data_IF_593535114272
#
_entry.id   IF_593535114272
#
_cell.length_a   1.000
_cell.length_b   1.000
_cell.length_c   1.000
_cell.angle_alpha   90.00
_cell.angle_beta   90.00
_cell.angle_gamma   90.00
#
_symmetry.space_group_name_H-M   'P 1'
#
loop_
_entity.id
_entity.type
_entity.pdbx_description
1 polymer ?
#
# COMPACT_ATOMS: atom_id res chain seq x y z
N UNK A 1 -4.30 29.09 -3.29
CA UNK A 1 -4.73 27.69 -4.05
C UNK A 1 -5.68 27.08 -3.37
N UNK A 2 -6.55 26.60 -3.45
CA UNK A 2 -8.43 26.51 -3.52
C UNK A 2 -8.64 25.02 -2.82
N UNK A 3 -8.41 24.42 -1.61
CA UNK A 3 -8.22 23.09 -1.04
C UNK A 3 -9.53 22.65 -0.95
N UNK A 4 -10.21 23.40 -1.09
CA UNK A 4 -11.90 23.16 -0.88
C UNK A 4 -12.91 21.87 -1.82
N UNK A 5 -12.30 21.87 -2.90
CA UNK A 5 -12.96 20.93 -3.91
C UNK A 5 -12.76 19.03 -3.25
N UNK A 6 -11.35 18.96 -3.17
CA UNK A 6 -10.76 17.79 -2.87
C UNK A 6 -11.52 17.34 -1.68
N UNK A 7 -11.75 18.25 -0.70
CA UNK A 7 -12.33 17.59 0.94
C UNK A 7 -13.74 16.99 0.73
N UNK A 8 -14.69 18.10 -0.17
CA UNK A 8 -16.10 17.96 -0.58
C UNK A 8 -15.81 16.27 -1.44
N UNK A 9 -15.02 16.30 -2.04
CA UNK A 9 -15.29 14.93 -2.83
C UNK A 9 -14.51 13.70 -2.52
N UNK A 10 -13.80 14.02 -1.28
CA UNK A 10 -13.34 12.62 -0.39
C UNK A 10 -14.61 12.18 0.37
N UNK A 11 -15.17 13.46 1.15
CA UNK A 11 -16.49 13.16 1.87
C UNK A 11 -17.45 12.64 1.42
N UNK A 12 -17.82 12.66 0.03
CA UNK A 12 -18.73 12.28 -0.68
C UNK A 12 -18.44 10.49 -0.70
N UNK A 13 -17.18 10.46 -1.28
CA UNK A 13 -16.54 9.04 -1.60
C UNK A 13 -16.97 8.28 -0.16
N UNK A 14 -16.68 8.23 0.87
CA UNK A 14 -16.52 7.64 1.47
C UNK A 14 -17.76 7.63 3.06
N UNK A 15 -18.92 8.42 2.33
CA UNK A 15 -20.51 8.33 2.51
C UNK A 15 -20.86 7.16 1.41
N UNK A 16 -20.64 7.34 0.03
CA UNK A 16 -21.07 5.94 -0.30
C UNK A 16 -20.71 4.73 -0.53
N UNK A 17 -19.35 4.35 0.33
CA UNK A 17 -18.60 3.78 1.21
C UNK A 17 -19.65 2.88 1.66
N UNK A 18 -20.03 3.57 2.72
CA UNK A 18 -20.32 3.27 4.47
C UNK A 18 -21.96 3.01 3.58
N UNK A 19 -22.43 3.81 2.49
CA UNK A 19 -24.19 3.33 2.41
C UNK A 19 -24.45 1.99 1.18
N UNK A 20 -22.84 2.20 0.46
CA UNK A 20 -22.41 0.46 -0.14
C UNK A 20 -22.78 -0.64 0.70
N UNK A 21 -21.96 -0.52 2.18
CA UNK A 21 -21.76 -1.67 3.43
C UNK A 21 -23.06 -1.27 3.84
N UNK A 22 -23.53 -0.50 4.48
CA UNK A 22 -24.56 -0.53 5.45
C UNK A 22 -26.11 -0.54 4.71
N UNK A 23 -26.71 -0.19 3.07
CA UNK A 23 -27.67 -0.49 1.99
C UNK A 23 -27.43 -1.61 1.39
N UNK A 24 -26.25 -1.97 1.08
CA UNK A 24 -26.25 -3.42 0.29
C UNK A 24 -25.91 -5.01 0.65
N UNK A 25 -24.52 -4.34 1.48
CA UNK A 25 -24.09 -5.52 1.95
C UNK A 25 -24.60 -6.46 3.63
N UNK A 26 -25.21 -5.39 3.88
CA UNK A 26 -26.09 -5.79 5.28
C UNK A 26 -27.16 -6.52 4.94
N UNK A 27 -28.51 -5.83 4.31
CA UNK A 27 -29.29 -6.77 3.63
C UNK A 27 -29.21 -7.40 3.07
N UNK A 28 -27.82 -7.94 2.16
CA UNK A 28 -27.62 -9.27 1.49
C UNK A 28 -27.23 -10.26 2.17
N UNK A 29 -26.38 -9.81 3.93
CA UNK A 29 -26.17 -10.88 4.55
C UNK A 29 -27.65 -11.67 5.31
N UNK A 30 -28.60 -10.23 5.42
CA UNK A 30 -29.65 -10.78 6.31
C UNK A 30 -30.47 -11.30 5.18
N UNK A 31 -30.67 -11.20 4.24
CA UNK A 31 -31.47 -12.26 3.38
C UNK A 31 -30.83 -13.41 2.95
N UNK A 32 -29.74 -13.83 3.22
CA UNK A 32 -29.01 -15.06 3.18
C UNK A 32 -28.88 -15.65 4.62
N UNK A 33 -29.36 -15.17 5.66
CA UNK A 33 -29.89 -15.69 7.01
C UNK A 33 -31.22 -15.99 7.05
N UNK A 34 -31.77 -15.12 6.21
CA UNK A 34 -33.45 -15.21 6.58
C UNK A 34 -33.86 -16.36 5.52
N UNK A 35 -33.13 -17.06 3.83
CA UNK A 35 -33.37 -17.60 3.23
C UNK A 35 -33.02 -19.26 3.75
N UNK A 36 -32.12 -19.14 4.94
CA UNK A 36 -32.16 -20.54 5.88
C UNK A 36 -33.53 -20.76 6.50
N UNK A 37 -34.19 -20.13 6.91
CA UNK A 37 -35.30 -20.34 7.64
C UNK A 37 -36.60 -21.09 6.61
N UNK A 38 -36.25 -20.84 5.46
CA UNK A 38 -37.06 -21.30 3.87
C UNK A 38 -36.84 -22.30 3.44
N UNK A 39 -35.61 -23.18 4.13
CA UNK A 39 -35.45 -24.25 3.62
C UNK A 39 -36.75 -25.36 3.86
N UNK A 40 -36.40 -26.56 3.07
CA UNK A 40 -37.82 -27.64 2.93
C UNK A 40 -37.63 -28.59 4.08
N UNK A 41 -38.91 -28.88 4.83
CA UNK A 41 -39.01 -29.64 5.84
C UNK A 41 -38.87 -30.67 4.87
N UNK A 42 -37.91 -31.58 5.58
CA UNK A 42 -37.65 -32.76 5.42
C UNK A 42 -35.87 -33.93 5.38
N UNK A 43 -34.86 -32.63 4.86
CA UNK A 43 -33.47 -33.34 4.83
C UNK A 43 -33.03 -32.66 6.01
N UNK A 44 -33.00 -31.38 6.79
CA UNK A 44 -32.55 -31.36 8.41
C UNK A 44 -33.54 -30.43 8.59
N UNK A 45 -33.04 -30.23 10.40
CA UNK A 45 -33.90 -29.10 10.91
C UNK A 45 -33.29 -27.96 10.79
N UNK A 46 -33.86 -26.52 10.87
CA UNK A 46 -33.67 -25.28 10.55
C UNK A 46 -32.29 -24.83 11.83
N UNK A 47 -33.41 -25.71 12.85
CA UNK A 47 -32.17 -25.99 14.07
C UNK A 47 -30.53 -26.62 13.75
N UNK A 48 -30.31 -27.53 13.79
CA UNK A 48 -29.25 -28.17 13.15
C UNK A 48 -28.43 -27.32 12.32
N UNK A 49 -28.90 -26.60 11.08
CA UNK A 49 -28.35 -26.23 10.15
C UNK A 49 -27.74 -24.86 10.68
N UNK A 50 -28.16 -24.05 11.46
CA UNK A 50 -28.29 -23.08 12.25
C UNK A 50 -27.20 -22.96 13.21
N UNK A 51 -27.12 -24.19 14.14
CA UNK A 51 -26.25 -24.76 15.10
C UNK A 51 -24.89 -25.17 14.41
N UNK A 52 -24.85 -25.88 13.19
CA UNK A 52 -23.81 -25.90 12.32
C UNK A 52 -23.05 -24.65 11.90
N UNK A 53 -24.16 -23.24 11.40
CA UNK A 53 -22.90 -22.31 10.69
C UNK A 53 -23.03 -21.37 11.77
N UNK A 54 -24.01 -21.33 12.77
CA UNK A 54 -23.21 -19.90 14.11
C UNK A 54 -21.99 -21.00 15.38
N UNK A 55 -22.25 -22.09 15.44
CA UNK A 55 -21.95 -22.49 16.59
C UNK A 55 -20.79 -23.79 16.80
N UNK A 56 -20.71 -24.22 15.22
CA UNK A 56 -19.47 -24.98 14.98
C UNK A 56 -18.17 -24.79 15.30
N UNK A 57 -17.86 -25.99 15.15
CA UNK A 57 -16.14 -25.64 15.15
C UNK A 57 -15.01 -25.11 13.74
N UNK A 58 -16.09 -25.46 12.86
CA UNK A 58 -16.13 -25.17 11.24
C UNK A 58 -16.31 -23.23 10.79
N UNK A 59 -17.13 -22.76 12.20
CA UNK A 59 -17.20 -21.55 12.19
C UNK A 59 -16.07 -20.48 12.76
N UNK A 60 -15.67 -21.01 13.98
CA UNK A 60 -14.26 -20.74 14.66
C UNK A 60 -13.75 -20.01 13.66
N UNK A 61 -13.02 -21.53 13.03
CA UNK A 61 -11.70 -21.92 11.82
C UNK A 61 -12.47 -20.57 10.55
N UNK A 62 -13.60 -20.29 10.43
CA UNK A 62 -13.71 -19.78 9.56
C UNK A 62 -13.25 -18.10 9.75
N UNK A 63 -13.71 -17.74 11.05
CA UNK A 63 -13.76 -16.52 12.17
C UNK A 63 -12.69 -15.94 11.84
N UNK A 64 -11.36 -17.06 12.37
CA UNK A 64 -9.82 -16.98 12.32
C UNK A 64 -9.53 -17.12 10.77
N UNK A 65 -9.88 -17.69 9.79
CA UNK A 65 -9.20 -17.38 9.05
C UNK A 65 -9.79 -15.84 7.87
N UNK A 66 -10.76 -15.55 8.37
CA UNK A 66 -10.97 -14.10 8.01
C UNK A 66 -10.35 -12.95 9.06
N UNK A 67 -10.43 -13.12 9.88
CA UNK A 67 -9.39 -12.14 10.63
C UNK A 67 -8.35 -12.30 10.66
N UNK A 68 -7.69 -13.16 9.99
CA UNK A 68 -6.01 -13.45 9.39
C UNK A 68 -6.50 -12.94 8.26
N UNK A 69 -7.07 -13.28 7.45
CA UNK A 69 -7.24 -12.82 5.79
C UNK A 69 -7.17 -10.79 5.72
N UNK A 70 -7.89 -10.66 6.62
CA UNK A 70 -8.14 -9.07 6.56
C UNK A 70 -7.19 -8.34 7.44
N UNK A 71 -6.16 -8.93 8.34
CA UNK A 71 -5.09 -8.07 8.95
C UNK A 71 -4.01 -8.72 7.62
N UNK A 72 -3.87 -9.50 7.14
CA UNK A 72 -2.83 -9.71 6.09
C UNK A 72 -3.39 -8.89 5.21
N UNK A 73 -4.11 -8.51 4.52
CA UNK A 73 -4.64 -7.79 3.46
C UNK A 73 -4.13 -6.64 3.38
N UNK A 74 -4.74 -5.75 4.76
CA UNK A 74 -4.58 -4.25 5.63
C UNK A 74 -3.08 -4.36 5.47
N UNK A 75 -2.76 -5.08 6.03
CA UNK A 75 -1.06 -5.10 6.08
C UNK A 75 -0.23 -4.75 4.90
N UNK A 76 -0.54 -5.84 4.14
CA UNK A 76 -0.19 -5.82 2.67
C UNK A 76 -0.45 -4.68 1.57
N UNK A 77 -1.66 -3.85 1.90
CA UNK A 77 -1.70 -2.53 1.23
C UNK A 77 -0.81 -1.92 1.26
N UNK A 78 -1.48 -1.40 2.90
CA UNK A 78 -0.33 -0.39 3.56
C UNK A 78 1.41 -0.53 3.48
N UNK A 79 1.65 -1.73 3.23
CA UNK A 79 3.18 -2.08 2.99
C UNK A 79 3.20 -1.22 1.30
N UNK A 80 2.27 -1.44 0.62
CA UNK A 80 2.63 -1.13 -0.88
C UNK A 80 3.03 0.57 -0.93
N UNK A 81 2.21 1.39 0.06
CA UNK A 81 2.16 2.88 -0.52
C UNK A 81 3.43 2.71 0.81
N UNK A 82 4.42 2.13 1.87
CA UNK A 82 5.36 2.50 2.63
C UNK A 82 6.60 2.20 1.89
N UNK A 83 6.55 1.03 0.84
CA UNK A 83 7.78 0.66 -0.13
C UNK A 83 7.48 2.12 -0.81
N UNK A 84 6.78 2.74 -1.80
CA UNK A 84 6.41 3.64 -2.60
C UNK A 84 6.78 4.60 -2.10
N UNK A 85 6.28 5.04 -0.51
CA UNK A 85 7.18 6.73 -0.10
C UNK A 85 8.25 6.44 0.52
N UNK A 86 9.17 5.23 0.60
CA UNK A 86 10.28 5.00 0.93
C UNK A 86 11.90 5.17 -0.56
N UNK A 87 10.76 4.81 -1.37
CA UNK A 87 11.08 4.87 -2.69
C UNK A 87 11.60 6.47 -3.31
N UNK A 88 10.27 7.10 -2.95
CA UNK A 88 10.16 8.50 -2.94
C UNK A 88 11.09 9.20 -2.69
N UNK A 89 11.43 8.89 -1.46
CA UNK A 89 11.96 9.98 -0.09
C UNK A 89 11.05 10.92 0.29
N UNK A 90 10.00 10.73 0.06
CA UNK A 90 8.87 11.52 0.37
C UNK A 90 8.36 11.36 1.81
N UNK A 91 8.84 10.28 2.44
CA UNK A 91 8.62 10.19 3.77
C UNK A 91 9.08 11.24 4.17
N UNK A 92 7.93 12.15 5.06
CA UNK A 92 8.28 13.76 5.40
C UNK A 92 9.47 13.20 6.76
N UNK A 93 10.27 14.01 6.92
CA UNK A 93 11.39 14.12 8.16
C UNK A 93 10.22 13.51 9.39
N UNK A 94 10.59 12.59 9.43
CA UNK A 94 10.41 11.87 10.81
C UNK A 94 10.60 10.24 10.31
N UNK A 95 11.97 9.59 10.37
CA UNK A 95 12.27 8.67 11.21
C UNK A 95 13.57 9.15 12.15
N UNK A 96 12.89 10.30 12.94
CA UNK A 96 13.22 11.50 13.47
C UNK A 96 13.32 10.63 14.80
N UNK A 97 14.13 10.44 15.48
CA UNK A 97 14.43 9.91 17.01
C UNK A 97 14.18 10.66 17.38
N UNK A 98 13.46 12.16 17.25
CA UNK A 98 13.60 12.95 18.49
C UNK A 98 12.08 13.46 19.00
N UNK A 99 11.10 13.79 18.04
CA UNK A 99 9.81 14.15 18.39
C UNK A 99 8.72 12.61 18.46
N UNK A 100 9.23 11.69 17.93
CA UNK A 100 8.02 10.51 17.82
C UNK A 100 8.89 9.97 19.48
N UNK A 101 10.05 9.89 19.57
CA UNK A 101 10.17 9.02 20.80
C UNK A 101 9.87 10.10 22.57
N UNK A 102 10.57 11.21 22.44
CA UNK A 102 9.13 12.20 23.42
C UNK A 102 7.97 12.03 23.37
N UNK A 103 7.13 12.61 22.17
CA UNK A 103 5.96 12.13 22.23
C UNK A 103 5.43 10.85 22.24
N UNK A 104 6.19 9.90 22.15
CA UNK A 104 5.73 8.27 22.68
C UNK A 104 6.17 8.81 24.02
N UNK A 105 6.83 8.94 24.66
CA UNK A 105 7.25 8.88 25.96
C UNK A 105 6.20 9.81 26.82
N UNK A 106 5.44 10.63 25.94
CA UNK A 106 4.98 11.80 26.86
C UNK A 106 3.46 11.19 26.85
N UNK A 107 2.87 10.21 26.04
CA UNK A 107 1.89 9.48 26.12
C UNK A 107 2.30 8.33 26.84
N UNK A 108 3.11 8.03 26.69
CA UNK A 108 3.39 6.93 27.92
C UNK A 108 3.45 7.56 29.19
N UNK A 109 3.56 8.47 29.82
CA UNK A 109 3.88 9.13 30.91
C UNK A 109 2.00 9.66 31.18
N UNK A 110 1.46 9.80 30.19
CA UNK A 110 0.13 10.18 30.62
C UNK A 110 -0.87 8.75 30.63
N UNK A 111 -0.26 7.54 30.52
CA UNK A 111 -1.18 6.62 29.87
C UNK A 111 -0.93 5.52 31.43
N UNK A 112 -0.12 6.04 32.25
CA UNK A 112 0.64 5.63 33.73
C UNK A 112 -0.54 3.96 34.44
N UNK A 113 -1.27 5.10 34.19
CA UNK A 113 -2.52 4.31 35.04
C UNK A 113 -2.55 2.34 35.16
N UNK A 114 -2.11 1.47 33.56
CA UNK A 114 -2.20 0.44 33.75
C UNK A 114 -1.56 -0.54 33.21
N UNK A 115 -0.88 -1.18 34.18
CA UNK A 115 -0.11 -2.28 34.14
C UNK A 115 0.40 -2.87 32.57
N UNK A 116 -0.98 -3.70 32.33
CA UNK A 116 -0.57 -4.48 31.14
C UNK A 116 -0.46 -3.16 29.82
N UNK A 117 -0.68 -2.18 30.14
CA UNK A 117 -0.57 -0.93 29.22
C UNK A 117 1.01 -0.43 29.05
N UNK A 118 1.27 -0.61 30.35
CA UNK A 118 2.99 -0.33 30.27
C UNK A 118 3.96 -1.21 29.59
N UNK A 119 3.31 -2.92 30.25
CA UNK A 119 3.99 -4.05 29.64
C UNK A 119 4.06 -3.77 27.88
N UNK A 120 2.68 -3.60 27.19
CA UNK A 120 2.77 -3.55 25.79
C UNK A 120 3.38 -2.41 25.40
N UNK A 121 3.82 -1.31 25.89
CA UNK A 121 4.28 -0.13 25.67
C UNK A 121 5.77 -0.25 25.74
N UNK A 122 6.02 -1.00 26.23
CA UNK A 122 7.49 -0.95 26.71
C UNK A 122 8.11 -1.80 25.39
N UNK A 123 7.27 -3.12 24.87
CA UNK A 123 7.82 -3.91 24.50
C UNK A 123 7.39 -3.48 23.09
N UNK A 124 6.51 -2.38 22.57
CA UNK A 124 6.24 -1.66 21.48
C UNK A 124 7.22 -0.73 21.56
N UNK A 125 7.82 -0.19 22.24
CA UNK A 125 9.29 0.77 21.92
C UNK A 125 10.05 0.32 21.43
N UNK A 126 10.54 -1.11 22.28
CA UNK A 126 11.60 -1.66 22.02
C UNK A 126 11.77 -2.57 20.56
N UNK A 127 10.26 -2.65 19.88
CA UNK A 127 10.33 -3.51 18.67
C UNK A 127 10.55 -2.38 18.24
N UNK A 128 10.06 -1.42 17.81
CA UNK A 128 9.08 0.06 17.30
C UNK A 128 11.35 0.83 16.94
N UNK A 129 11.79 0.65 18.10
CA UNK A 129 13.53 1.08 17.41
C UNK A 129 14.65 0.17 16.97
N UNK A 130 13.82 -1.18 17.28
CA UNK A 130 14.56 -2.17 16.28
C UNK A 130 14.11 -2.15 14.53
N UNK A 131 12.95 -2.22 14.49
CA UNK A 131 12.33 -1.93 13.35
C UNK A 131 12.82 -0.35 12.71
N UNK A 132 13.10 0.58 13.05
CA UNK A 132 13.49 1.64 12.96
C UNK A 132 15.12 1.89 12.54
N UNK A 133 15.87 0.62 13.19
CA UNK A 133 17.56 0.23 12.77
C UNK A 133 17.18 -0.28 11.75
N UNK A 134 16.68 -1.44 11.28
CA UNK A 134 16.94 -2.15 10.62
C UNK A 134 16.17 -1.17 9.05
N UNK A 135 15.03 -0.52 9.41
CA UNK A 135 14.51 0.13 8.28
C UNK A 135 15.40 1.42 7.81
N UNK A 136 16.21 1.96 7.97
CA UNK A 136 17.25 3.22 7.54
C UNK A 136 18.44 2.27 7.26
N UNK A 137 18.90 1.45 7.24
CA UNK A 137 19.87 0.20 6.74
C UNK A 137 19.32 -0.36 5.71
N UNK A 138 17.77 -0.69 5.36
CA UNK A 138 17.27 -0.81 4.85
C UNK A 138 16.96 0.35 3.26
N UNK A 139 16.66 1.38 3.79
CA UNK A 139 16.46 2.42 2.80
C UNK A 139 17.22 2.62 2.33
N UNK A 140 19.08 2.62 2.90
CA UNK A 140 20.25 2.98 1.68
C UNK A 140 20.16 2.39 0.76
N UNK A 141 20.28 0.75 1.12
CA UNK A 141 20.27 -0.81 0.60
C UNK A 141 19.24 0.05 -1.06
N UNK A 142 18.00 0.19 -0.39
CA UNK A 142 16.96 0.51 -1.75
C UNK A 142 17.08 1.34 -2.83
N UNK A 143 17.58 2.40 -1.70
CA UNK A 143 17.90 3.95 -2.55
C UNK A 143 19.01 3.48 -3.54
N UNK A 144 20.38 2.70 -3.26
CA UNK A 144 21.35 2.58 -3.88
C UNK A 144 21.23 1.86 -5.29
N UNK A 145 19.70 1.67 -5.22
CA UNK A 145 19.21 0.73 -6.69
C UNK A 145 20.23 -0.38 -6.75
N UNK A 146 20.60 -0.99 -5.78
CA UNK A 146 21.14 -2.57 -5.61
C UNK A 146 20.18 -3.15 -5.98
N UNK A 147 19.73 -3.90 -7.18
CA UNK A 147 18.48 -4.69 -8.24
C UNK A 147 18.67 -5.89 -6.82
N UNK A 148 18.08 -6.33 -5.64
CA UNK A 148 18.16 -7.58 -5.58
C UNK A 148 18.20 -8.96 -6.11
N UNK A 149 19.14 -8.94 -6.81
CA UNK A 149 18.70 -10.35 -7.61
C UNK A 149 18.59 -11.23 -6.46
N UNK A 150 17.48 -12.26 -6.80
CA UNK A 150 16.81 -12.88 -5.66
C UNK A 150 17.70 -14.15 -5.64
N UNK A 151 19.37 -14.32 -6.08
CA UNK A 151 19.47 -15.08 -6.26
C UNK A 151 21.11 -15.24 -5.19
N UNK A 152 21.14 -13.77 -5.35
CA UNK A 152 22.98 -13.68 -5.10
C UNK A 152 23.07 -13.59 -3.47
N UNK A 153 22.26 -13.45 -2.42
CA UNK A 153 22.50 -13.33 -1.00
C UNK A 153 21.30 -13.62 -0.41
N UNK A 154 21.17 -15.18 0.16
CA UNK A 154 20.13 -15.47 0.90
C UNK A 154 19.69 -14.96 2.69
N UNK A 155 20.75 -14.31 2.73
CA UNK A 155 20.62 -13.91 4.57
C UNK A 155 20.46 -12.40 4.02
N UNK A 156 20.05 -11.70 2.75
CA UNK A 156 20.00 -10.33 2.15
C UNK A 156 18.54 -10.66 2.23
N UNK A 157 18.15 -11.44 1.27
CA UNK A 157 16.74 -11.80 0.98
C UNK A 157 15.67 -11.97 2.72
N UNK A 158 16.12 -13.03 3.43
CA UNK A 158 15.47 -13.63 4.50
C UNK A 158 15.56 -12.03 5.89
N UNK A 159 16.45 -11.25 5.62
CA UNK A 159 16.70 -9.94 6.15
C UNK A 159 15.29 -9.01 5.56
N UNK A 160 15.04 -8.80 4.53
CA UNK A 160 13.93 -8.15 3.33
C UNK A 160 12.50 -8.86 3.89
N UNK A 161 12.81 -10.17 3.71
CA UNK A 161 11.41 -11.01 4.30
C UNK A 161 11.21 -10.37 5.54
N UNK A 162 11.76 -10.98 6.74
CA UNK A 162 11.08 -10.96 7.71
C UNK A 162 11.41 -9.34 7.76
N UNK A 163 11.67 -8.41 7.53
CA UNK A 163 11.29 -6.70 7.06
C UNK A 163 9.91 -7.14 6.92
N UNK A 164 9.49 -7.27 5.51
CA UNK A 164 8.06 -7.05 4.90
C UNK A 164 6.87 -7.58 5.76
N UNK A 165 7.21 -9.09 6.49
CA UNK A 165 6.51 -9.66 7.18
C UNK A 165 6.25 -8.57 8.82
N UNK A 166 6.95 -8.30 9.36
CA UNK A 166 6.94 -6.76 10.27
C UNK A 166 6.08 -6.28 9.62
N UNK A 167 6.39 -5.48 8.75
CA UNK A 167 5.36 -4.31 8.43
C UNK A 167 3.67 -4.42 7.95
N UNK A 168 3.66 -5.89 7.62
CA UNK A 168 2.22 -6.72 7.31
C UNK A 168 1.76 -6.56 8.53
N UNK A 169 2.40 -7.01 9.80
CA UNK A 169 1.63 -7.64 10.54
C UNK A 169 1.83 -6.48 11.73
N UNK A 170 2.82 -5.31 11.90
CA UNK A 170 2.43 -4.05 12.17
C UNK A 170 1.57 -3.29 12.07
N UNK A 171 1.41 -2.71 10.91
CA UNK A 171 0.67 -1.78 10.31
C UNK A 171 -0.78 -2.14 10.88
N UNK A 172 -1.65 -3.07 10.65
CA UNK A 172 -3.41 -3.13 11.18
C UNK A 172 -3.28 -2.97 12.73
N UNK A 173 -1.98 -3.09 13.38
CA UNK A 173 -1.60 -2.78 14.36
C UNK A 173 -1.58 -0.77 14.87
N UNK A 174 -0.78 -0.46 13.81
CA UNK A 174 -0.66 1.14 13.78
C UNK A 174 0.98 1.24 14.89
N UNK A 175 1.63 -0.13 14.95
CA UNK A 175 2.60 0.14 15.58
C UNK A 175 3.65 0.64 14.47
N UNK A 176 3.74 0.44 13.20
CA UNK A 176 4.51 0.25 12.01
C UNK A 176 5.13 1.96 12.21
N UNK A 177 6.88 2.38 12.28
CA UNK A 177 6.88 3.62 12.12
C UNK A 177 6.51 4.35 10.76
N UNK A 178 5.87 5.20 10.45
CA UNK A 178 5.85 6.17 9.51
C UNK A 178 3.90 5.96 9.30
N UNK A 179 3.45 5.28 9.94
CA UNK A 179 2.03 4.54 9.55
C UNK A 179 1.52 5.37 10.54
N UNK A 180 0.46 6.74 10.62
CA UNK A 180 -0.25 7.17 11.70
C UNK A 180 -1.54 6.13 11.42
N UNK A 181 -2.26 6.13 12.48
CA UNK A 181 -4.09 5.44 12.91
C UNK A 181 -4.88 6.77 12.98
N UNK A 182 -5.78 7.23 11.92
CA UNK A 182 -6.68 8.03 12.40
C UNK A 182 -7.89 7.31 11.94
N UNK A 183 -8.78 7.15 13.15
CA UNK A 183 -10.01 6.15 13.39
C UNK A 183 -9.44 4.58 13.21
N UNK A 184 -10.62 4.40 11.91
CA UNK A 184 -10.22 2.85 11.53
C UNK A 184 -9.34 3.34 10.44
N UNK A 185 -8.63 4.27 9.98
CA UNK A 185 -8.26 4.03 8.85
C UNK A 185 -6.63 4.31 9.03
N UNK A 186 -5.75 3.81 8.22
CA UNK A 186 -4.34 4.26 7.90
C UNK A 186 -3.81 4.96 7.19
N UNK A 187 -3.06 6.13 7.59
CA UNK A 187 -2.51 7.08 6.24
C UNK A 187 -0.95 7.08 6.61
N UNK A 188 -0.27 6.87 5.93
CA UNK A 188 1.13 7.68 5.40
C UNK A 188 1.57 9.14 5.79
N UNK A 189 2.80 8.92 6.53
CA UNK A 189 3.14 10.10 7.16
C UNK A 189 4.08 10.90 5.91
N UNK A 190 3.32 11.27 4.81
CA UNK A 190 4.48 11.75 3.34
C UNK A 190 3.36 12.66 2.88
N UNK A 191 3.92 13.82 2.01
CA UNK A 191 2.99 14.58 1.33
C UNK A 191 2.62 13.76 0.38
N UNK A 192 0.80 14.38 0.05
CA UNK A 192 -0.30 13.25 -0.40
C UNK A 192 0.89 13.42 -2.20
N UNK A 193 1.42 12.53 -2.99
CA UNK A 193 1.60 11.99 -4.09
C UNK A 193 0.62 11.10 -4.08
N UNK A 194 0.26 10.92 -5.53
CA UNK A 194 -0.60 10.14 -6.34
C UNK A 194 0.05 9.06 -6.88
N UNK A 195 1.29 8.91 -6.61
CA UNK A 195 1.93 8.06 -6.78
C UNK A 195 2.40 6.54 -5.68
N UNK A 196 2.22 7.54 -4.91
CA UNK A 196 2.26 6.66 -3.23
C UNK A 196 0.29 6.19 -2.98
N UNK A 197 -0.24 7.07 -3.26
CA UNK A 197 -1.77 7.02 -3.08
C UNK A 197 -2.12 5.89 -3.96
N UNK A 198 -1.92 5.54 -5.45
CA UNK A 198 -2.15 4.20 -6.13
C UNK A 198 -1.50 3.04 -5.85
N UNK A 199 -0.09 2.81 -5.10
CA UNK A 199 0.64 1.79 -4.62
C UNK A 199 -0.31 1.44 -3.73
N UNK A 200 -0.98 1.29 -2.73
CA UNK A 200 -1.84 0.38 -2.21
C UNK A 200 -2.90 -0.33 -2.92
N UNK A 201 -3.46 0.63 -3.14
CA UNK A 201 -4.72 -0.65 -4.24
C UNK A 201 -4.03 -1.27 -5.37
N UNK A 202 -2.89 -1.08 -5.92
CA UNK A 202 -1.99 -1.75 -6.76
C UNK A 202 -1.96 -2.71 -6.18
N UNK A 203 -1.14 -3.01 -5.10
CA UNK A 203 -0.40 -4.12 -4.44
C UNK A 203 -1.55 -5.22 -3.57
N UNK A 204 -2.35 -4.61 -3.02
CA UNK A 204 -4.02 -5.14 -2.75
C UNK A 204 -4.29 -6.47 -4.39
N UNK A 205 -4.65 -5.33 -5.29
CA UNK A 205 -4.99 -5.99 -6.52
C UNK A 205 -4.12 -7.50 -6.96
N UNK A 206 -2.89 -7.00 -7.06
CA UNK A 206 -1.82 -8.13 -7.36
C UNK A 206 -2.05 -9.62 -6.45
N UNK A 207 -1.99 -9.27 -4.95
CA UNK A 207 -2.36 -9.96 -3.23
C UNK A 207 -3.70 -10.70 -3.98
N UNK A 208 -4.69 -9.83 -4.44
CA UNK A 208 -5.95 -10.50 -4.60
C UNK A 208 -6.12 -11.41 -5.46
N UNK A 209 -5.34 -11.17 -6.62
CA UNK A 209 -5.06 -11.92 -7.97
C UNK A 209 -4.77 -12.99 -7.62
N UNK A 210 -3.38 -13.11 -7.48
CA UNK A 210 -2.72 -14.33 -7.09
C UNK A 210 -3.36 -15.16 -5.86
N UNK A 211 -3.87 -14.74 -4.96
CA UNK A 211 -4.66 -15.65 -4.06
C UNK A 211 -6.06 -16.03 -4.38
N UNK A 212 -6.81 -15.72 -4.96
CA UNK A 212 -8.13 -16.14 -5.74
C UNK A 212 -7.71 -16.98 -6.68
N UNK A 213 -6.57 -17.50 -7.67
CA UNK A 213 -5.97 -18.42 -8.39
C UNK A 213 -5.62 -19.56 -7.80
N UNK A 214 -5.13 -19.08 -6.49
CA UNK A 214 -4.46 -19.96 -5.36
C UNK A 214 -5.55 -20.79 -4.96
N UNK A 215 -6.57 -20.36 -4.32
CA UNK A 215 -7.38 -20.81 -3.87
C UNK A 215 -8.39 -21.71 -4.79
N UNK A 216 -8.56 -21.15 -6.15
CA UNK A 216 -9.62 -22.01 -7.01
C UNK A 216 -8.24 -23.32 -7.35
N UNK A 217 -7.13 -23.19 -7.05
CA UNK A 217 -6.76 -24.52 -7.47
C UNK A 217 -6.32 -25.54 -6.15
N UNK A 218 -6.84 -24.88 -4.94
CA UNK A 218 -6.40 -25.87 -3.80
C UNK A 218 -8.01 -26.37 -3.21
N UNK A 219 -8.66 -25.66 -3.02
CA UNK A 219 -9.82 -25.94 -2.93
C UNK A 219 -10.34 -27.24 -3.56
N UNK A 220 -10.80 -27.19 -4.69
CA UNK A 220 -10.63 -28.51 -5.54
C UNK A 220 -9.80 -29.58 -4.84
N UNK A 221 -8.98 -29.32 -5.30
CA UNK A 221 -7.49 -30.47 -4.89
C UNK A 221 -8.05 -30.78 -2.86
N UNK A 222 -7.91 -30.44 -2.36
CA UNK A 222 -7.95 -30.52 -1.03
C UNK A 222 -9.35 -31.65 -0.91
N UNK A 223 -10.15 -31.01 -1.58
CA UNK A 223 -11.68 -31.80 -2.04
C UNK A 223 -11.59 -32.91 -2.32
N UNK A 224 -10.93 -33.51 -3.53
CA UNK A 224 -10.50 -34.70 -4.28
C UNK A 224 -9.70 -35.86 -3.29
N UNK A 225 -8.71 -34.67 -2.39
CA UNK A 225 -7.80 -35.76 -1.42
C UNK A 225 -8.49 -35.83 0.00
N UNK A 226 -9.40 -35.42 -0.06
CA UNK A 226 -9.66 -35.56 1.41
C UNK A 226 -9.31 -34.67 2.66
N UNK A 227 -8.21 -33.28 1.90
CA UNK A 227 -7.39 -33.33 2.96
C UNK A 227 -7.76 -31.64 3.84
N UNK A 228 -8.40 -31.86 4.89
CA UNK A 228 -9.10 -30.54 5.14
C UNK A 228 -7.69 -29.48 5.73
N UNK A 229 -6.65 -30.04 6.03
CA UNK A 229 -5.71 -28.91 5.94
C UNK A 229 -5.48 -27.91 4.54
N UNK A 230 -5.42 -28.74 3.28
CA UNK A 230 -5.41 -27.94 2.14
C UNK A 230 -6.70 -27.12 2.33
N UNK A 231 -8.13 -27.42 2.36
CA UNK A 231 -9.20 -26.94 1.90
C UNK A 231 -9.15 -25.75 3.16
N UNK A 232 -8.38 -25.46 3.95
CA UNK A 232 -8.52 -24.55 5.26
C UNK A 232 -7.56 -23.38 4.38
N UNK A 233 -6.28 -24.10 4.15
CA UNK A 233 -5.75 -23.03 3.16
C UNK A 233 -6.34 -22.30 1.82
N UNK A 234 -6.85 -23.15 0.82
CA UNK A 234 -7.23 -22.65 -0.10
C UNK A 234 -8.52 -21.56 0.48
N UNK A 235 -9.19 -21.62 1.23
CA UNK A 235 -10.20 -20.85 2.53
C UNK A 235 -9.72 -19.79 2.54
N UNK A 236 -8.33 -19.52 3.26
CA UNK A 236 -7.43 -18.90 3.62
C UNK A 236 -7.36 -17.78 2.64
N UNK A 237 -6.68 -18.28 1.32
CA UNK A 237 -6.44 -17.64 0.38
C UNK A 237 -7.72 -16.83 -0.45
N UNK A 238 -8.92 -17.82 -0.34
CA UNK A 238 -10.37 -17.01 -0.89
C UNK A 238 -10.24 -15.44 -0.29
N UNK A 239 -9.45 -16.10 1.14
CA UNK A 239 -11.00 -14.42 1.82
C UNK A 239 -9.64 -13.80 1.99
N UNK A 240 -8.22 -13.69 1.24
CA UNK A 240 -7.34 -12.89 1.31
C UNK A 240 -7.05 -12.52 -0.31
N UNK A 241 -7.87 -13.16 -1.35
CA UNK A 241 -8.55 -12.93 -2.49
C UNK A 241 -9.27 -11.56 -2.92
N UNK A 242 -10.62 -12.09 -1.85
CA UNK A 242 -11.59 -11.32 -1.63
C UNK A 242 -11.70 -10.36 -1.34
N UNK A 243 -10.59 -9.93 -0.32
CA UNK A 243 -10.49 -8.53 0.67
C UNK A 243 -9.50 -7.60 -0.20
N UNK A 244 -8.94 -8.45 -0.94
CA UNK A 244 -7.47 -7.66 -1.20
C UNK A 244 -8.28 -7.01 -2.89
N UNK A 245 -9.10 -8.24 -2.95
CA UNK A 245 -9.69 -7.50 -4.22
C UNK A 245 -10.53 -5.95 -4.26
N UNK A 246 -11.97 -5.97 -2.72
CA UNK A 246 -12.45 -5.45 -2.85
C UNK A 246 -11.86 -4.19 -2.35
N UNK A 247 -11.11 -4.46 -1.33
CA UNK A 247 -9.83 -3.09 -0.89
C UNK A 247 -9.23 -2.36 -1.81
N UNK A 248 -8.73 -3.00 -3.31
CA UNK A 248 -8.59 -2.27 -4.26
C UNK A 248 -9.32 -1.71 -4.67
N UNK A 249 -10.62 -2.07 -4.99
CA UNK A 249 -12.13 -1.26 -5.48
C UNK A 249 -12.36 -0.42 -4.82
N UNK A 250 -12.21 -0.20 -3.03
CA UNK A 250 -13.15 0.75 -2.43
C UNK A 250 -12.09 1.32 -1.69
N UNK A 251 -10.80 0.97 -2.18
CA UNK A 251 -9.99 2.14 -1.14
C UNK A 251 -9.89 3.48 -1.73
N UNK A 252 -9.88 3.22 -3.02
CA UNK A 252 -9.48 4.83 -3.76
C UNK A 252 -10.05 4.33 -5.21
N UNK A 253 -11.39 4.44 -5.42
CA UNK A 253 -12.37 4.56 -6.45
C UNK A 253 -11.72 6.09 -7.32
N UNK A 254 -10.47 5.60 -8.21
CA UNK A 254 -10.30 6.57 -9.34
C UNK A 254 -9.23 6.67 -9.53
N UNK A 255 -8.13 7.02 -8.44
CA UNK A 255 -6.66 7.52 -8.74
C UNK A 255 -5.56 6.80 -9.15
N UNK A 256 -6.30 5.26 -8.53
CA UNK A 256 -5.25 4.36 -9.59
C UNK A 256 -5.29 4.59 -11.19
N UNK A 257 -6.33 5.01 -11.29
CA UNK A 257 -6.99 5.07 -13.15
C UNK A 257 -6.23 6.62 -13.54
N UNK A 258 -6.34 7.78 -12.64
CA UNK A 258 -5.85 9.25 -12.82
C UNK A 258 -4.39 8.92 -12.68
N UNK A 259 -3.67 7.70 -11.86
CA UNK A 259 -2.15 7.68 -11.54
C UNK A 259 -1.67 7.68 -13.10
N UNK A 260 -2.37 6.05 -13.81
CA UNK A 260 -2.22 5.40 -14.65
C UNK A 260 -2.48 6.21 -15.90
N UNK A 261 -3.38 7.53 -16.07
CA UNK A 261 -3.53 8.01 -17.23
C UNK A 261 -2.33 9.49 -16.99
N UNK A 262 -1.87 9.74 -15.93
CA UNK A 262 -0.78 10.56 -15.78
C UNK A 262 0.85 10.22 -16.14
N UNK A 263 1.19 8.58 -15.86
CA UNK A 263 1.75 7.50 -16.52
C UNK A 263 1.83 7.55 -17.70
N UNK A 264 0.89 7.27 -18.35
CA UNK A 264 1.04 6.69 -19.95
C UNK A 264 0.80 8.03 -20.82
N UNK A 265 0.58 9.60 -19.98
CA UNK A 265 0.83 10.99 -20.85
C UNK A 265 2.17 10.90 -20.63
N UNK A 266 2.82 10.82 -19.50
CA UNK A 266 4.59 11.54 -18.70
C UNK A 266 5.29 10.25 -20.09
N UNK A 267 4.98 9.30 -20.76
CA UNK A 267 5.53 8.35 -21.22
C UNK A 267 5.60 8.54 -22.53
N UNK A 268 4.11 9.39 -23.17
CA UNK A 268 3.91 9.51 -23.88
C UNK A 268 4.91 11.25 -24.56
N UNK A 269 4.88 11.92 -23.16
CA UNK A 269 5.61 12.88 -23.70
C UNK A 269 6.93 12.89 -23.46
N UNK A 270 7.45 11.73 -23.06
CA UNK A 270 8.74 11.28 -22.93
C UNK A 270 9.31 10.79 -24.43
N UNK A 271 8.37 10.08 -24.76
CA UNK A 271 8.29 9.84 -26.33
C UNK A 271 8.45 10.65 -27.57
N UNK A 272 7.48 11.54 -27.14
CA UNK A 272 7.43 13.32 -27.94
C UNK A 272 8.79 13.83 -27.74
N UNK A 273 9.31 13.84 -26.74
CA UNK A 273 10.55 14.62 -26.58
C UNK A 273 11.87 13.74 -27.03
N UNK A 274 12.24 14.27 -28.59
CA UNK A 274 13.32 13.61 -28.87
C UNK A 274 14.39 13.48 -27.81
N UNK A 275 15.30 12.64 -28.29
CA UNK A 275 16.41 12.42 -27.44
C UNK A 275 17.80 13.33 -27.60
N UNK A 276 18.03 13.58 -26.51
CA UNK A 276 19.34 14.67 -25.89
C UNK A 276 20.36 14.83 -26.66
N UNK A 277 20.22 13.94 -28.22
CA UNK A 277 21.09 14.81 -29.41
C UNK A 277 20.52 15.77 -29.95
N UNK A 278 19.15 15.60 -30.10
CA UNK A 278 18.83 17.26 -30.90
C UNK A 278 19.02 18.33 -30.13
N UNK A 279 19.00 18.16 -28.48
CA UNK A 279 19.55 19.60 -27.70
C UNK A 279 21.39 19.70 -27.88
N UNK A 280 21.81 18.62 -27.86
CA UNK A 280 23.28 18.81 -28.65
C UNK A 280 23.68 19.46 -29.68
N UNK A 281 22.73 18.97 -30.67
CA UNK A 281 23.02 19.32 -32.37
C UNK A 281 22.57 20.96 -31.85
N UNK A 282 21.05 21.13 -31.51
CA UNK A 282 20.60 22.83 -31.04
C UNK A 282 21.93 23.04 -30.75
N UNK A 283 22.07 22.92 -29.47
CA UNK A 283 23.30 23.83 -28.75
C UNK A 283 25.00 23.76 -28.95
N UNK A 284 24.49 22.98 -30.65
CA UNK A 284 25.88 23.43 -31.31
C UNK A 284 25.40 24.12 -32.31
N UNK A 285 24.19 24.30 -32.96
CA UNK A 285 23.98 25.36 -34.07
C UNK A 285 23.96 26.84 -33.10
N UNK A 286 23.29 26.77 -32.13
CA UNK A 286 23.58 28.25 -31.44
C UNK A 286 25.22 28.58 -31.16
N UNK A 287 25.55 28.01 -30.34
CA UNK A 287 26.90 28.44 -30.57
C UNK A 287 27.28 28.55 -31.53
N UNK A 288 27.42 27.93 -32.57
CA UNK A 288 27.93 28.38 -34.27
C UNK A 288 27.33 29.89 -34.33
N UNK A 289 26.12 30.04 -34.82
CA UNK A 289 25.55 31.19 -34.60
C UNK A 289 25.69 32.51 -33.88
N UNK A 290 26.06 32.43 -32.47
CA UNK A 290 26.73 33.15 -31.67
C UNK A 290 27.87 33.56 -31.62
N UNK A 291 29.17 32.61 -32.27
CA UNK A 291 30.04 32.85 -32.77
C UNK A 291 30.18 33.96 -34.32
N UNK A 292 29.26 33.34 -35.29
CA UNK A 292 29.13 34.06 -36.08
C UNK A 292 28.55 35.62 -36.53
N UNK A 293 28.31 35.69 -35.84
CA UNK A 293 26.83 37.12 -35.52
C UNK A 293 27.13 37.55 -34.37
N UNK A 294 28.26 37.68 -33.69
CA UNK A 294 29.46 38.29 -32.75
C UNK A 294 30.20 38.70 -32.91
N UNK A 295 30.46 39.12 -33.87
CA UNK A 295 32.17 39.77 -34.62
C UNK A 295 30.94 40.79 -35.40
N UNK A 296 30.91 41.74 -34.07
CA UNK A 296 31.04 43.41 -33.83
C UNK A 296 32.13 43.79 -35.24
N UNK A 297 32.38 44.14 -35.88
CA UNK A 297 33.03 44.80 -36.95
C UNK A 297 32.88 46.36 -36.50
N UNK A 298 33.73 47.29 -35.60
CA UNK A 298 33.88 48.58 -34.98
C UNK A 298 34.98 49.00 -35.93
N UNK A 299 34.62 49.94 -36.96
CA UNK A 299 35.17 50.98 -37.92
C UNK A 299 36.45 51.74 -36.27
N UNK A 300 37.40 52.16 -36.18
CA UNK A 300 38.23 52.73 -35.22
C UNK A 300 39.32 53.50 -36.15
N UNK A 301 39.64 54.48 -36.35
CA UNK A 301 40.69 55.44 -36.74
C UNK A 301 40.92 54.78 -38.50
N UNK A 302 40.46 54.35 -39.52
CA UNK A 302 40.29 54.01 -40.82
C UNK A 302 41.03 52.40 -40.96
N UNK A 303 40.86 51.64 -39.54
CA UNK A 303 41.25 50.14 -39.37
C UNK A 303 40.08 49.45 -39.12
N UNK A 304 39.92 48.52 -39.72
CA UNK A 304 38.89 47.23 -39.25
C UNK A 304 39.14 46.98 -38.44
N UNK A 305 38.96 46.66 -37.18
CA UNK A 305 38.89 45.77 -35.82
C UNK A 305 38.55 45.23 -35.70
N UNK A 306 38.27 43.72 -35.85
CA UNK A 306 37.56 42.78 -34.99
C UNK A 306 37.83 42.36 -33.36
N UNK A 307 37.04 42.51 -33.06
CA UNK A 307 36.74 42.20 -31.42
C UNK A 307 35.75 40.98 -31.04
N UNK A 308 36.24 40.03 -30.11
CA UNK A 308 35.78 39.29 -29.90
C UNK A 308 34.33 39.13 -28.93
#
# INVERSE_FOLDING_TARGET
MNRKPLINNFKAYLDRGRILADHILVPLYLANIFSLFTLPKGCYSTWEVLRFIFASHATLISITIWFFSYLISTGWHERGHFIKAIKATVLKNNIGLSNDSAALEQRFWERKNNFLRRFFFRTGIKIRKNLLKNLTELRDDIVKGEKASFFKNPFRNLKFLIFNIKIVALSPLGLCPGIIRKGLNFYIDAPFDLGVAAEGPKTSRKLGIISLILAIALIPLGRIYCFNLIINFGRLFLGLGVIGMLDSFFADPGKWKEFRERERLAQQRAEEIKPIGAWIEQAAKIKAQLQSNRLQEVMKDDRLIRVP
#
